data_IF_779683990186
#
_entry.id   IF_779683990186
#
_cell.length_a   1.000
_cell.length_b   1.000
_cell.length_c   1.000
_cell.angle_alpha   90.00
_cell.angle_beta   90.00
_cell.angle_gamma   90.00
#
_symmetry.space_group_name_H-M   'P 1'
#
loop_
_entity.id
_entity.type
_entity.pdbx_description
1 polymer ?
2 polymer ?
3 polymer ?
4 non-polymer ?
5 non-polymer ?
6 non-polymer ?
7 water ?
#
# COMPACT_ATOMS: atom_id res chain seq x y z
N UNK A 7 -13.82 8.40 -11.04
CA UNK A 7 -14.78 9.51 -11.02
C UNK A 7 -15.00 9.87 -9.55
N UNK A 8 -15.34 8.85 -8.77
CA UNK A 8 -15.41 8.99 -7.32
C UNK A 8 -14.24 8.36 -6.61
N UNK A 9 -13.12 8.13 -7.34
CA UNK A 9 -11.98 7.52 -6.69
C UNK A 9 -11.53 8.35 -5.50
N UNK A 10 -11.00 7.74 -4.48
CA UNK A 10 -10.35 8.53 -3.43
C UNK A 10 -11.30 9.26 -2.52
N UNK A 11 -12.60 9.05 -2.62
CA UNK A 11 -13.59 9.68 -1.78
C UNK A 11 -14.23 8.58 -0.94
N UNK A 12 -13.94 8.56 0.36
CA UNK A 12 -14.40 7.44 1.15
C UNK A 12 -15.87 7.55 1.56
N UNK A 13 -16.61 6.48 1.35
CA UNK A 13 -18.02 6.56 1.76
C UNK A 13 -18.28 6.94 3.20
N UNK A 14 -17.44 6.49 4.13
CA UNK A 14 -17.69 6.82 5.53
C UNK A 14 -17.04 8.09 6.00
N UNK A 15 -16.30 8.74 5.09
CA UNK A 15 -15.65 9.97 5.49
C UNK A 15 -15.98 11.07 4.49
N UNK A 16 -15.26 11.22 3.39
CA UNK A 16 -15.52 12.35 2.49
C UNK A 16 -16.96 12.39 2.00
N UNK A 17 -17.56 11.24 1.70
CA UNK A 17 -18.92 11.31 1.17
C UNK A 17 -19.91 11.86 2.17
N UNK A 18 -19.63 11.73 3.48
CA UNK A 18 -20.52 12.19 4.52
C UNK A 18 -19.98 13.43 5.22
N UNK A 19 -18.90 13.96 4.68
CA UNK A 19 -18.20 15.08 5.28
C UNK A 19 -17.80 14.79 6.73
N UNK A 20 -17.28 13.62 6.99
CA UNK A 20 -16.65 13.28 8.24
C UNK A 20 -15.14 13.12 8.06
N UNK A 21 -14.37 13.54 9.04
CA UNK A 21 -12.92 13.41 9.01
C UNK A 21 -12.45 12.31 9.92
N UNK A 22 -11.42 11.60 9.49
CA UNK A 22 -10.82 10.57 10.36
C UNK A 22 -9.92 11.22 11.39
N UNK A 23 -9.43 10.42 12.31
CA UNK A 23 -8.75 10.96 13.48
C UNK A 23 -7.42 11.59 13.15
N UNK A 24 -6.77 11.26 12.05
CA UNK A 24 -5.43 11.87 11.89
C UNK A 24 -5.23 12.49 10.53
N UNK A 25 -6.27 12.66 9.72
CA UNK A 25 -6.05 13.30 8.41
C UNK A 25 -5.67 14.74 8.62
N UNK A 26 -6.08 15.42 9.69
CA UNK A 26 -5.61 16.76 9.93
C UNK A 26 -4.09 16.83 9.99
N UNK A 27 -3.42 15.84 10.56
CA UNK A 27 -1.96 15.83 10.63
C UNK A 27 -1.36 15.87 9.24
N UNK A 28 -1.97 15.16 8.30
CA UNK A 28 -1.50 15.23 6.93
C UNK A 28 -1.70 16.63 6.38
N UNK A 29 -2.90 17.16 6.54
CA UNK A 29 -3.17 18.49 6.00
C UNK A 29 -2.20 19.53 6.51
N UNK A 30 -1.90 19.43 7.79
CA UNK A 30 -0.99 20.39 8.40
C UNK A 30 0.42 20.29 7.85
N UNK A 31 0.80 19.14 7.30
CA UNK A 31 2.11 19.00 6.68
C UNK A 31 2.15 19.54 5.26
N UNK A 32 1.01 19.84 4.66
CA UNK A 32 0.96 20.24 3.25
C UNK A 32 1.05 21.76 3.17
N UNK A 33 2.26 22.25 3.20
CA UNK A 33 2.38 23.67 3.45
C UNK A 33 2.27 24.53 2.18
N UNK A 34 2.38 23.96 1.01
CA UNK A 34 2.17 24.48 -0.33
C UNK A 34 3.46 24.68 -1.13
N UNK B 1 2.89 -2.78 10.79
CA UNK B 1 3.14 -1.38 11.09
C UNK B 1 3.66 -1.29 12.51
N UNK B 2 4.82 -0.68 12.64
CA UNK B 2 5.41 -0.44 13.93
C UNK B 2 5.06 0.96 14.39
N UNK B 3 4.61 1.03 15.64
CA UNK B 3 4.31 2.30 16.29
C UNK B 3 3.23 3.10 15.56
N UNK B 4 2.27 2.42 14.98
CA UNK B 4 1.07 3.06 14.46
C UNK B 4 -0.09 2.89 15.44
N UNK B 5 -1.30 2.89 14.90
CA UNK B 5 -2.50 2.81 15.71
C UNK B 5 -3.54 2.04 14.93
N UNK B 6 -4.58 1.62 15.61
CA UNK B 6 -5.66 0.96 14.91
C UNK B 6 -6.36 1.88 13.91
N UNK B 7 -6.63 1.42 12.71
CA UNK B 7 -7.49 2.13 11.76
C UNK B 7 -8.93 2.25 12.25
N UNK B 8 -9.59 3.30 11.80
CA UNK B 8 -11.03 3.43 11.94
C UNK B 8 -11.72 2.59 10.89
N UNK B 9 -12.95 2.18 11.17
CA UNK B 9 -13.74 1.48 10.15
C UNK B 9 -13.89 2.34 8.91
N UNK B 10 -13.62 1.78 7.75
CA UNK B 10 -13.74 2.43 6.47
C UNK B 10 -12.74 3.52 6.19
N UNK B 11 -11.70 3.58 6.98
CA UNK B 11 -10.67 4.62 6.82
C UNK B 11 -9.80 4.41 5.58
N UNK B 12 -9.62 3.17 5.19
CA UNK B 12 -8.77 2.81 4.05
C UNK B 12 -9.51 1.79 3.20
N UNK B 13 -10.59 2.21 2.56
CA UNK B 13 -11.44 1.23 1.91
C UNK B 13 -10.86 0.63 0.65
N UNK B 14 -9.71 1.16 0.25
CA UNK B 14 -8.93 0.62 -0.86
C UNK B 14 -7.91 -0.42 -0.39
N UNK B 15 -7.78 -0.64 0.91
CA UNK B 15 -6.80 -1.59 1.41
C UNK B 15 -7.14 -2.99 0.98
N UNK B 16 -6.12 -3.70 0.52
CA UNK B 16 -6.30 -5.07 0.10
C UNK B 16 -5.29 -5.93 0.83
N UNK B 17 -5.75 -7.08 1.27
CA UNK B 17 -4.89 -8.11 1.84
C UNK B 17 -4.63 -9.16 0.79
N UNK B 18 -3.37 -9.42 0.47
CA UNK B 18 -2.97 -10.57 -0.31
C UNK B 18 -2.76 -11.74 0.65
N UNK B 19 -3.49 -12.80 0.34
CA UNK B 19 -3.68 -13.94 1.23
C UNK B 19 -3.22 -15.19 0.51
N UNK B 20 -2.33 -15.91 1.23
CA UNK B 20 -1.83 -17.09 0.55
C UNK B 20 -2.87 -18.21 0.74
N UNK B 21 -3.19 -18.96 -0.30
CA UNK B 21 -4.32 -19.91 -0.19
C UNK B 21 -3.98 -21.02 0.75
N UNK B 22 -2.73 -21.41 0.50
CA UNK B 22 -2.34 -22.47 1.46
C UNK B 22 -0.85 -22.42 1.55
N UNK B 23 -0.21 -22.50 2.75
CA UNK B 23 -0.98 -22.36 3.98
C UNK B 23 -1.53 -20.95 4.21
N UNK B 24 -2.66 -20.89 4.86
CA UNK B 24 -3.41 -19.63 4.99
C UNK B 24 -2.53 -18.65 5.76
N UNK B 25 -2.11 -17.60 5.06
CA UNK B 25 -1.25 -16.64 5.73
C UNK B 25 -1.32 -15.31 4.96
N UNK B 26 -1.09 -14.23 5.70
CA UNK B 26 -0.96 -12.92 5.14
C UNK B 26 0.31 -12.97 4.29
N UNK B 27 0.19 -12.56 3.04
CA UNK B 27 1.44 -12.41 2.29
C UNK B 27 1.91 -10.97 2.22
N UNK B 28 0.96 -10.09 1.98
CA UNK B 28 1.34 -8.72 1.61
C UNK B 28 0.10 -7.85 1.66
N UNK B 29 0.34 -6.55 1.58
CA UNK B 29 -0.70 -5.60 1.33
C UNK B 29 -0.77 -5.30 -0.15
N UNK B 30 -1.81 -4.54 -0.49
CA UNK B 30 -2.14 -4.15 -1.85
C UNK B 30 -3.18 -3.04 -1.79
N UNK B 31 -3.58 -2.52 -2.93
CA UNK B 31 -4.60 -1.51 -2.96
C UNK B 31 -5.52 -1.68 -4.16
N UNK B 32 -6.76 -1.27 -3.96
CA UNK B 32 -7.79 -1.28 -4.99
C UNK B 32 -7.79 0.03 -5.80
N UNK B 33 -7.57 -0.10 -7.11
CA UNK B 33 -7.54 1.11 -7.96
C UNK B 33 -8.70 1.16 -8.95
N UNK B 34 -9.46 0.08 -9.06
CA UNK B 34 -10.71 0.11 -9.81
C UNK B 34 -11.46 -1.17 -9.49
N UNK B 35 -12.59 -1.41 -10.15
CA UNK B 35 -13.38 -2.56 -9.70
C UNK B 35 -12.70 -3.88 -10.05
N UNK B 36 -11.69 -3.96 -10.88
CA UNK B 36 -11.03 -5.17 -11.25
C UNK B 36 -9.51 -5.10 -11.11
N UNK B 37 -8.94 -4.02 -10.65
CA UNK B 37 -7.48 -3.93 -10.62
C UNK B 37 -6.97 -3.63 -9.22
N UNK B 38 -5.93 -4.38 -8.85
CA UNK B 38 -5.27 -4.25 -7.57
C UNK B 38 -3.78 -3.98 -7.82
N UNK B 39 -3.26 -3.04 -7.08
CA UNK B 39 -1.86 -2.63 -7.19
C UNK B 39 -1.07 -3.14 -6.00
N UNK B 40 0.13 -3.63 -6.21
CA UNK B 40 0.97 -4.12 -5.10
C UNK B 40 2.44 -3.95 -5.50
N UNK B 41 3.33 -4.44 -4.64
CA UNK B 41 4.75 -4.44 -4.92
C UNK B 41 5.12 -5.72 -5.67
N UNK B 42 6.03 -5.59 -6.62
CA UNK B 42 6.52 -6.77 -7.29
C UNK B 42 7.16 -7.73 -6.32
N UNK B 43 7.83 -7.26 -5.27
CA UNK B 43 8.55 -8.22 -4.43
C UNK B 43 7.59 -9.03 -3.57
N UNK B 44 6.33 -8.63 -3.50
CA UNK B 44 5.33 -9.49 -2.87
C UNK B 44 5.06 -10.77 -3.65
N UNK B 45 5.34 -10.73 -4.93
CA UNK B 45 5.05 -11.81 -5.84
C UNK B 45 6.29 -12.49 -6.35
N UNK B 46 7.40 -11.75 -6.46
CA UNK B 46 8.59 -12.30 -7.08
C UNK B 46 9.83 -11.82 -6.37
N UNK B 47 10.56 -12.74 -5.75
CA UNK B 47 11.84 -12.39 -5.10
C UNK B 47 12.62 -13.66 -4.97
N UNK B 48 13.32 -14.03 -6.04
CA UNK B 48 14.10 -15.28 -6.06
C UNK B 48 15.07 -15.46 -4.93
N UNK B 49 15.76 -14.49 -4.40
CA UNK B 49 16.67 -14.84 -3.26
C UNK B 49 15.98 -15.49 -2.08
N UNK B 50 14.69 -15.26 -1.93
CA UNK B 50 13.90 -15.88 -0.86
C UNK B 50 13.00 -16.98 -1.42
N UNK B 51 13.30 -17.42 -2.64
CA UNK B 51 12.47 -18.51 -3.22
C UNK B 51 11.00 -18.12 -3.32
N UNK B 52 10.75 -16.86 -3.63
CA UNK B 52 9.38 -16.37 -3.75
C UNK B 52 9.07 -16.15 -5.23
N UNK B 53 8.04 -16.85 -5.68
CA UNK B 53 7.58 -16.67 -7.05
C UNK B 53 6.15 -17.18 -7.16
N UNK B 54 5.21 -16.30 -6.84
CA UNK B 54 3.83 -16.68 -6.80
C UNK B 54 3.14 -16.54 -8.16
N UNK B 55 2.19 -17.45 -8.29
CA UNK B 55 1.33 -17.36 -9.48
C UNK B 55 -0.09 -17.07 -9.05
N UNK B 56 -0.93 -16.76 -10.00
CA UNK B 56 -2.30 -16.33 -9.75
C UNK B 56 -3.05 -17.29 -8.83
N UNK B 57 -2.92 -18.59 -9.06
CA UNK B 57 -3.77 -19.49 -8.26
C UNK B 57 -3.22 -19.72 -6.88
N UNK B 58 -2.07 -19.12 -6.55
CA UNK B 58 -1.51 -19.32 -5.21
C UNK B 58 -2.12 -18.39 -4.16
N UNK B 59 -2.83 -17.38 -4.60
CA UNK B 59 -3.26 -16.27 -3.77
C UNK B 59 -4.72 -15.89 -3.97
N UNK B 60 -5.21 -15.19 -2.98
CA UNK B 60 -6.50 -14.52 -3.05
C UNK B 60 -6.32 -13.07 -2.60
N UNK B 61 -7.27 -12.23 -2.99
CA UNK B 61 -7.24 -10.89 -2.42
C UNK B 61 -8.50 -10.74 -1.55
N UNK B 62 -8.33 -10.09 -0.42
CA UNK B 62 -9.39 -9.87 0.55
C UNK B 62 -9.54 -8.36 0.68
N UNK B 63 -10.74 -7.86 0.40
CA UNK B 63 -11.02 -6.46 0.24
C UNK B 63 -12.09 -6.08 1.24
N UNK B 64 -12.01 -4.92 1.83
CA UNK B 64 -13.01 -4.48 2.79
C UNK B 64 -12.73 -4.90 4.21
N UNK B 65 -11.51 -5.38 4.48
CA UNK B 65 -11.24 -5.92 5.80
C UNK B 65 -10.81 -4.88 6.81
N UNK B 66 -10.99 -5.28 8.07
CA UNK B 66 -10.51 -4.51 9.18
C UNK B 66 -9.79 -5.44 10.15
N UNK B 67 -10.49 -6.48 10.62
CA UNK B 67 -9.82 -7.52 11.34
C UNK B 67 -8.75 -8.25 10.51
N UNK B 68 -7.58 -8.56 11.08
CA UNK B 68 -6.53 -9.29 10.39
C UNK B 68 -6.92 -10.73 10.08
N UNK B 69 -7.41 -11.40 11.14
CA UNK B 69 -7.56 -12.84 11.06
C UNK B 69 -8.98 -13.32 10.84
N UNK B 70 -9.99 -12.51 11.14
CA UNK B 70 -11.35 -13.04 10.96
C UNK B 70 -11.84 -12.96 9.52
N UNK B 71 -12.79 -13.83 9.18
CA UNK B 71 -13.57 -13.75 7.97
C UNK B 71 -14.76 -12.83 8.19
N UNK B 72 -14.66 -11.63 7.73
CA UNK B 72 -15.60 -10.57 8.12
C UNK B 72 -16.82 -10.61 7.23
N UNK B 73 -17.66 -11.55 7.63
CA UNK B 73 -18.89 -11.93 6.95
C UNK B 73 -19.72 -10.71 6.63
N UNK B 74 -20.18 -10.56 5.40
CA UNK B 74 -21.06 -9.52 4.91
C UNK B 74 -20.37 -8.18 4.78
N UNK B 75 -19.06 -8.19 4.90
CA UNK B 75 -18.30 -6.95 4.80
C UNK B 75 -17.15 -7.11 3.83
N UNK B 76 -16.30 -8.09 4.15
CA UNK B 76 -15.17 -8.26 3.23
C UNK B 76 -15.66 -8.97 1.98
N UNK B 77 -14.88 -8.80 0.93
CA UNK B 77 -15.06 -9.55 -0.30
C UNK B 77 -13.76 -10.22 -0.70
N UNK B 78 -13.88 -11.45 -1.17
CA UNK B 78 -12.69 -12.23 -1.53
C UNK B 78 -12.71 -12.44 -3.03
N UNK B 79 -11.61 -12.10 -3.66
CA UNK B 79 -11.54 -12.18 -5.11
C UNK B 79 -10.39 -13.06 -5.52
N UNK B 80 -10.65 -13.71 -6.66
CA UNK B 80 -9.61 -14.49 -7.30
C UNK B 80 -8.87 -13.62 -8.31
N UNK B 81 -7.65 -14.06 -8.58
CA UNK B 81 -6.82 -13.37 -9.54
C UNK B 81 -6.94 -14.03 -10.90
N UNK B 82 -7.19 -13.08 -11.87
CA UNK B 82 -7.12 -13.49 -13.27
C UNK B 82 -5.68 -13.49 -13.77
N UNK B 83 -4.98 -12.40 -13.48
CA UNK B 83 -3.64 -12.36 -14.05
C UNK B 83 -2.76 -11.42 -13.24
N UNK B 84 -1.52 -11.72 -13.02
CA UNK B 84 -0.52 -10.84 -12.46
C UNK B 84 0.34 -10.23 -13.56
N UNK B 85 0.67 -8.95 -13.45
CA UNK B 85 1.56 -8.23 -14.32
C UNK B 85 2.64 -7.59 -13.46
N UNK B 86 3.85 -8.06 -13.59
CA UNK B 86 4.97 -7.47 -12.89
C UNK B 86 5.74 -6.55 -13.84
N UNK B 87 6.20 -5.43 -13.31
CA UNK B 87 6.98 -4.54 -14.18
C UNK B 87 8.14 -5.30 -14.81
N UNK B 88 8.27 -5.23 -16.12
CA UNK B 88 9.28 -6.05 -16.81
C UNK B 88 10.73 -5.76 -16.48
N UNK B 89 11.06 -4.63 -15.97
CA UNK B 89 12.29 -4.02 -15.49
C UNK B 89 12.40 -3.96 -13.98
N UNK B 90 11.50 -4.61 -13.23
CA UNK B 90 11.68 -4.80 -11.81
C UNK B 90 13.07 -5.40 -11.52
N UNK B 91 13.83 -4.67 -10.72
CA UNK B 91 15.24 -5.07 -10.48
C UNK B 91 15.38 -5.76 -9.14
N UNK B 92 14.99 -7.01 -9.06
CA UNK B 92 15.08 -7.75 -7.81
C UNK B 92 16.51 -8.14 -7.44
N UNK B 93 17.42 -8.04 -8.41
CA UNK B 93 18.79 -8.45 -8.10
C UNK B 93 19.57 -7.46 -7.24
N UNK B 94 19.11 -6.21 -7.34
CA UNK B 94 19.90 -5.16 -6.71
C UNK B 94 19.15 -4.40 -5.63
N UNK B 95 18.13 -3.63 -6.02
CA UNK B 95 17.53 -2.68 -5.12
C UNK B 95 16.01 -2.57 -5.24
N UNK B 96 15.37 -3.55 -5.86
CA UNK B 96 13.93 -3.56 -6.11
C UNK B 96 13.49 -2.34 -6.90
N UNK B 97 14.33 -1.79 -7.75
CA UNK B 97 13.87 -0.70 -8.60
C UNK B 97 12.64 -1.15 -9.40
N UNK B 98 11.65 -0.28 -9.53
CA UNK B 98 10.41 -0.51 -10.24
C UNK B 98 9.65 -1.66 -9.58
N UNK B 99 9.50 -1.54 -8.28
CA UNK B 99 8.86 -2.54 -7.43
C UNK B 99 7.33 -2.38 -7.48
N UNK B 100 6.75 -2.87 -8.54
CA UNK B 100 5.34 -2.64 -8.81
C UNK B 100 4.79 -3.81 -9.61
N UNK B 101 3.54 -4.12 -9.27
CA UNK B 101 2.81 -5.16 -9.94
C UNK B 101 1.33 -4.81 -9.89
N UNK B 102 0.64 -5.22 -10.92
CA UNK B 102 -0.83 -5.12 -11.02
C UNK B 102 -1.40 -6.52 -11.06
N UNK B 103 -2.56 -6.68 -10.46
CA UNK B 103 -3.32 -7.91 -10.43
C UNK B 103 -4.73 -7.61 -10.94
N UNK B 104 -5.16 -8.34 -11.95
CA UNK B 104 -6.52 -8.20 -12.47
C UNK B 104 -7.38 -9.26 -11.80
N UNK B 105 -8.49 -8.85 -11.25
CA UNK B 105 -9.40 -9.78 -10.57
C UNK B 105 -10.26 -10.51 -11.61
N UNK B 106 -10.68 -11.70 -11.22
CA UNK B 106 -11.53 -12.46 -12.11
C UNK B 106 -12.89 -11.79 -12.35
N UNK B 107 -13.45 -11.13 -11.35
CA UNK B 107 -14.75 -10.48 -11.44
C UNK B 107 -14.67 -9.09 -10.77
N UNK B 108 -15.56 -8.22 -11.18
CA UNK B 108 -15.54 -6.90 -10.54
C UNK B 108 -16.00 -7.04 -9.10
N UNK B 109 -15.37 -6.24 -8.26
CA UNK B 109 -15.78 -6.16 -6.86
C UNK B 109 -16.80 -5.00 -6.77
N UNK B 110 -17.87 -5.28 -6.05
CA UNK B 110 -18.87 -4.26 -5.75
C UNK B 110 -18.33 -3.30 -4.71
N UNK B 111 -18.43 -2.02 -4.98
CA UNK B 111 -18.03 -1.02 -3.98
C UNK B 111 -19.10 -0.97 -2.89
N UNK B 112 -18.69 -0.52 -1.72
CA UNK B 112 -19.55 -0.45 -0.56
C UNK B 112 -18.96 0.59 0.37
N UNK B 113 -19.50 0.67 1.57
CA UNK B 113 -18.94 1.60 2.53
C UNK B 113 -17.53 1.20 2.90
N UNK B 114 -17.14 -0.03 2.70
CA UNK B 114 -15.87 -0.57 3.15
C UNK B 114 -14.90 -0.88 2.03
N UNK B 115 -15.38 -0.74 0.80
CA UNK B 115 -14.64 -1.10 -0.39
C UNK B 115 -14.79 0.03 -1.42
N UNK B 116 -13.69 0.71 -1.71
CA UNK B 116 -13.74 1.80 -2.62
C UNK B 116 -12.35 2.08 -3.17
N UNK B 117 -12.22 2.42 -4.43
CA UNK B 117 -10.84 2.62 -4.97
C UNK B 117 -10.19 3.94 -4.60
N UNK B 118 -8.86 3.89 -4.56
CA UNK B 118 -8.02 5.04 -4.36
C UNK B 118 -7.70 5.67 -5.70
N UNK B 119 -7.38 6.94 -5.76
CA UNK B 119 -6.93 7.56 -7.00
C UNK B 119 -5.45 7.39 -7.20
N UNK B 120 -5.07 7.42 -8.47
CA UNK B 120 -3.67 7.44 -8.81
C UNK B 120 -3.30 8.85 -9.25
N UNK B 121 -2.11 9.25 -8.87
CA UNK B 121 -1.68 10.61 -9.17
C UNK B 121 -1.42 10.80 -10.66
N UNK B 122 -1.66 12.02 -11.08
CA UNK B 122 -1.12 12.54 -12.34
C UNK B 122 0.12 13.40 -12.06
N UNK B 123 0.68 13.97 -13.11
CA UNK B 123 1.96 14.67 -12.96
C UNK B 123 1.87 15.81 -11.94
N UNK B 124 0.73 16.48 -11.97
CA UNK B 124 0.57 17.68 -11.15
C UNK B 124 0.39 17.25 -9.69
N UNK B 125 -0.31 16.13 -9.50
CA UNK B 125 -0.49 15.58 -8.15
C UNK B 125 0.86 15.30 -7.51
N UNK B 126 1.67 14.61 -8.29
CA UNK B 126 2.97 14.24 -7.80
C UNK B 126 3.84 15.45 -7.51
N UNK B 127 3.77 16.43 -8.38
CA UNK B 127 4.60 17.60 -8.16
C UNK B 127 4.13 18.32 -6.92
N UNK B 128 2.82 18.41 -6.78
CA UNK B 128 2.25 19.13 -5.63
C UNK B 128 2.50 18.40 -4.31
N UNK B 129 2.35 17.10 -4.25
CA UNK B 129 2.36 16.43 -2.95
C UNK B 129 3.64 15.70 -2.56
N UNK B 130 4.46 15.29 -3.50
CA UNK B 130 5.67 14.50 -3.25
C UNK B 130 6.86 15.43 -3.02
N UNK B 131 6.79 15.98 -1.80
CA UNK B 131 7.70 16.97 -1.27
C UNK B 131 8.18 16.60 0.13
N UNK B 132 9.47 16.82 0.37
CA UNK B 132 9.97 16.50 1.70
C UNK B 132 9.16 17.21 2.77
N UNK B 133 8.85 16.44 3.82
CA UNK B 133 8.10 17.00 4.95
C UNK B 133 6.62 16.70 4.84
N UNK B 134 6.13 16.56 3.59
CA UNK B 134 4.72 16.27 3.44
C UNK B 134 4.44 14.84 3.92
N UNK B 135 3.35 14.64 4.63
CA UNK B 135 3.08 13.33 5.20
C UNK B 135 2.10 12.53 4.38
N UNK B 136 2.35 11.26 4.37
CA UNK B 136 1.42 10.28 3.83
C UNK B 136 1.12 9.28 4.90
N UNK B 137 0.28 8.36 4.51
CA UNK B 137 -0.29 7.39 5.42
C UNK B 137 -0.02 6.01 4.86
N UNK B 138 0.49 5.16 5.73
CA UNK B 138 0.74 3.76 5.39
C UNK B 138 -0.11 2.89 6.29
N UNK B 139 -0.64 1.83 5.71
CA UNK B 139 -1.57 0.98 6.41
C UNK B 139 -1.19 -0.46 6.16
N UNK B 140 -1.49 -1.33 7.13
CA UNK B 140 -1.29 -2.74 6.85
C UNK B 140 -1.51 -3.61 8.09
N UNK B 141 -1.40 -4.88 7.85
CA UNK B 141 -1.58 -5.87 8.90
C UNK B 141 -0.28 -6.60 9.24
N UNK B 142 0.84 -5.98 8.88
CA UNK B 142 2.13 -6.59 9.16
C UNK B 142 2.52 -6.49 10.61
N UNK B 143 3.72 -6.96 10.85
CA UNK B 143 4.24 -7.07 12.22
C UNK B 143 4.26 -5.73 12.93
N UNK B 144 4.06 -5.86 14.24
CA UNK B 144 4.08 -4.71 15.09
C UNK B 144 5.48 -4.31 15.54
N UNK B 145 6.45 -5.20 15.36
CA UNK B 145 7.81 -4.98 15.81
C UNK B 145 8.76 -5.70 14.88
N UNK B 146 9.99 -5.23 14.76
CA UNK B 146 10.97 -5.93 13.94
C UNK B 146 11.21 -7.33 14.49
N UNK B 147 11.33 -7.44 15.82
CA UNK B 147 11.63 -8.71 16.47
C UNK B 147 10.95 -8.78 17.84
N UNK B 155 4.15 -8.32 18.18
CA UNK B 155 3.42 -9.43 17.55
C UNK B 155 2.75 -9.03 16.25
N UNK B 156 1.54 -9.53 16.05
CA UNK B 156 0.68 -9.30 14.90
C UNK B 156 -0.61 -8.62 15.35
N UNK B 157 -1.08 -7.64 14.62
CA UNK B 157 -2.20 -6.84 15.10
C UNK B 157 -3.53 -7.55 14.88
N UNK B 158 -4.49 -7.22 15.74
CA UNK B 158 -5.83 -7.76 15.57
C UNK B 158 -6.56 -7.02 14.45
N UNK B 159 -6.24 -5.76 14.23
CA UNK B 159 -6.92 -4.98 13.22
C UNK B 159 -5.91 -4.14 12.44
N UNK B 160 -6.35 -3.71 11.26
CA UNK B 160 -5.56 -2.87 10.39
C UNK B 160 -4.94 -1.72 11.15
N UNK B 161 -3.65 -1.53 10.89
CA UNK B 161 -2.89 -0.49 11.52
C UNK B 161 -2.60 0.61 10.52
N UNK B 162 -2.43 1.81 11.07
CA UNK B 162 -2.15 2.98 10.26
C UNK B 162 -1.05 3.80 10.91
N UNK B 163 -0.21 4.44 10.10
CA UNK B 163 0.75 5.42 10.61
C UNK B 163 0.96 6.46 9.54
N UNK B 164 1.09 7.69 9.96
CA UNK B 164 1.39 8.79 9.07
C UNK B 164 2.88 9.07 9.15
N UNK B 165 3.53 9.25 8.03
CA UNK B 165 4.97 9.42 7.98
C UNK B 165 5.35 10.50 6.97
N UNK B 166 6.33 11.32 7.30
CA UNK B 166 6.79 12.35 6.35
C UNK B 166 7.73 11.79 5.30
N UNK B 167 7.57 12.35 4.10
CA UNK B 167 8.51 12.14 3.02
C UNK B 167 9.86 12.76 3.40
N UNK B 168 10.92 12.02 3.14
CA UNK B 168 12.26 12.44 3.56
C UNK B 168 13.07 12.98 2.39
N UNK B 169 13.89 13.96 2.66
CA UNK B 169 14.75 14.57 1.66
C UNK B 169 15.61 13.49 1.02
N UNK B 170 15.81 13.60 -0.27
CA UNK B 170 16.50 12.53 -0.94
C UNK B 170 17.94 12.35 -0.49
N UNK B 171 18.70 13.39 -0.23
CA UNK B 171 20.05 13.14 0.29
C UNK B 171 20.05 12.40 1.62
N UNK B 172 19.09 12.65 2.50
CA UNK B 172 19.03 11.88 3.75
C UNK B 172 18.72 10.43 3.50
N UNK B 173 17.77 10.19 2.59
CA UNK B 173 17.50 8.81 2.23
C UNK B 173 18.76 8.10 1.75
N UNK B 174 19.45 8.79 0.85
CA UNK B 174 20.66 8.20 0.25
C UNK B 174 21.75 7.91 1.28
N UNK B 175 21.87 8.83 2.21
CA UNK B 175 22.92 8.71 3.22
C UNK B 175 22.59 7.71 4.30
N UNK B 176 21.43 7.11 4.29
CA UNK B 176 20.96 6.23 5.33
C UNK B 176 21.25 4.78 5.00
N UNK B 177 21.69 4.49 3.81
CA UNK B 177 21.79 3.13 3.34
C UNK B 177 22.93 3.01 2.37
N UNK B 178 23.41 1.76 2.22
CA UNK B 178 24.42 1.46 1.20
C UNK B 178 23.74 1.04 -0.10
N UNK B 179 22.45 0.84 -0.12
CA UNK B 179 21.74 0.42 -1.33
C UNK B 179 21.63 1.60 -2.26
N UNK B 180 21.72 1.37 -3.55
CA UNK B 180 21.54 2.42 -4.54
C UNK B 180 20.08 2.79 -4.71
N UNK B 181 19.75 4.01 -4.52
CA UNK B 181 18.42 4.60 -4.65
C UNK B 181 18.17 5.07 -6.08
N UNK B 182 16.99 4.92 -6.59
CA UNK B 182 16.64 5.39 -7.93
C UNK B 182 15.49 6.40 -7.86
N UNK B 183 15.26 7.05 -8.99
CA UNK B 183 14.19 8.03 -9.09
C UNK B 183 12.81 7.42 -8.99
N UNK B 184 12.68 6.14 -9.17
CA UNK B 184 11.48 5.37 -8.96
C UNK B 184 11.20 5.00 -7.52
N UNK B 185 11.90 5.52 -6.56
CA UNK B 185 11.71 5.30 -5.14
C UNK B 185 11.65 6.63 -4.41
N UNK B 186 10.96 6.62 -3.26
CA UNK B 186 11.16 7.68 -2.31
C UNK B 186 11.23 7.04 -0.93
N UNK B 187 11.63 7.84 0.08
CA UNK B 187 11.65 7.26 1.43
C UNK B 187 10.82 8.17 2.33
N UNK B 188 10.37 7.53 3.40
CA UNK B 188 9.53 8.22 4.37
C UNK B 188 9.86 7.70 5.76
N UNK B 189 9.60 8.54 6.73
CA UNK B 189 9.84 8.20 8.13
C UNK B 189 10.37 9.42 8.85
N UNK B 190 10.29 9.32 10.20
CA UNK B 190 10.85 10.36 11.04
C UNK B 190 12.34 10.16 11.23
N UNK B 191 12.99 11.29 11.40
CA UNK B 191 14.42 11.30 11.72
C UNK B 191 14.61 11.03 13.19
N UNK B 192 15.76 10.53 13.64
CA UNK B 192 15.95 10.34 15.07
C UNK B 192 15.66 11.55 15.94
N UNK B 193 16.09 12.73 15.51
CA UNK B 193 15.85 13.93 16.31
C UNK B 193 14.39 14.33 16.32
N UNK B 194 13.55 13.82 15.42
CA UNK B 194 12.14 14.20 15.43
C UNK B 194 11.32 13.57 16.54
N UNK B 195 11.83 12.58 17.27
CA UNK B 195 11.11 12.06 18.43
C UNK B 195 9.94 11.15 18.12
N UNK B 196 9.24 11.36 17.00
CA UNK B 196 8.14 10.49 16.63
C UNK B 196 8.68 9.29 15.87
N UNK B 197 7.90 8.21 15.85
CA UNK B 197 8.32 6.96 15.27
C UNK B 197 7.25 6.42 14.34
N UNK B 198 7.66 5.33 13.70
CA UNK B 198 6.69 4.65 12.85
C UNK B 198 7.35 4.10 11.59
N UNK B 199 6.90 2.94 11.20
CA UNK B 199 7.38 2.39 9.93
C UNK B 199 6.44 1.29 9.52
N UNK B 200 6.60 0.94 8.26
CA UNK B 200 6.02 -0.30 7.83
C UNK B 200 6.92 -1.42 8.32
N UNK B 201 6.44 -2.66 8.28
CA UNK B 201 7.26 -3.80 8.63
C UNK B 201 6.84 -5.04 7.86
N UNK B 202 7.42 -6.18 8.19
CA UNK B 202 7.13 -7.43 7.52
C UNK B 202 5.63 -7.68 7.45
N UNK B 203 5.09 -7.91 6.27
CA UNK B 203 3.65 -8.08 6.08
C UNK B 203 2.98 -6.85 5.48
N UNK B 204 3.66 -5.70 5.57
CA UNK B 204 3.07 -4.47 5.08
C UNK B 204 3.49 -4.17 3.63
N UNK B 205 4.50 -4.87 3.10
CA UNK B 205 4.95 -4.75 1.74
C UNK B 205 3.76 -4.73 0.78
N UNK B 206 3.87 -3.89 -0.23
CA UNK B 206 2.82 -3.82 -1.25
C UNK B 206 1.67 -2.93 -0.93
N UNK B 207 1.55 -2.49 0.34
CA UNK B 207 0.44 -1.64 0.71
C UNK B 207 0.65 -0.24 0.24
N UNK B 208 -0.41 0.53 0.35
CA UNK B 208 -0.34 1.90 -0.16
C UNK B 208 0.19 2.93 0.79
N UNK B 209 0.90 3.88 0.21
CA UNK B 209 1.28 5.14 0.86
C UNK B 209 0.36 6.18 0.21
N UNK B 210 -0.57 6.73 0.99
CA UNK B 210 -1.57 7.61 0.44
C UNK B 210 -1.47 9.01 1.01
N UNK B 211 -1.93 9.96 0.21
CA UNK B 211 -1.94 11.35 0.61
C UNK B 211 -3.28 11.95 0.24
N UNK B 212 -3.83 12.87 1.03
CA UNK B 212 -5.11 13.45 0.77
C UNK B 212 -4.86 14.82 0.13
N UNK B 213 -5.20 14.97 -1.13
CA UNK B 213 -4.96 16.26 -1.78
C UNK B 213 -5.77 17.35 -1.11
N UNK B 214 -5.09 18.44 -0.75
CA UNK B 214 -5.83 19.56 -0.17
C UNK B 214 -6.51 20.37 -1.26
N UNK B 215 -6.27 20.08 -2.52
CA UNK B 215 -6.89 20.82 -3.64
C UNK B 215 -8.27 20.29 -3.95
N UNK B 216 -8.37 18.92 -3.97
CA UNK B 216 -9.64 18.36 -4.38
C UNK B 216 -10.22 17.36 -3.41
N UNK B 217 -9.63 17.18 -2.23
CA UNK B 217 -10.19 16.39 -1.15
C UNK B 217 -10.12 14.90 -1.41
N UNK B 218 -9.35 14.46 -2.37
CA UNK B 218 -9.32 13.07 -2.74
C UNK B 218 -8.00 12.42 -2.27
N UNK B 219 -8.11 11.16 -1.93
CA UNK B 219 -6.94 10.37 -1.57
C UNK B 219 -6.27 9.78 -2.80
N UNK B 220 -4.97 9.97 -2.88
CA UNK B 220 -4.10 9.50 -3.93
C UNK B 220 -3.06 8.54 -3.37
N UNK B 221 -2.86 7.47 -4.11
CA UNK B 221 -1.79 6.55 -3.75
C UNK B 221 -0.49 7.00 -4.43
N UNK B 222 0.40 7.54 -3.61
CA UNK B 222 1.64 8.10 -4.11
C UNK B 222 2.76 7.05 -4.10
N UNK B 223 2.62 6.07 -3.20
CA UNK B 223 3.67 5.10 -3.04
C UNK B 223 3.12 3.72 -2.78
N UNK B 224 4.02 2.76 -2.92
CA UNK B 224 3.80 1.38 -2.52
C UNK B 224 4.91 0.98 -1.56
N UNK B 225 4.53 0.32 -0.47
CA UNK B 225 5.54 -0.11 0.48
C UNK B 225 6.52 -1.04 -0.22
N UNK B 226 7.80 -0.69 -0.28
CA UNK B 226 8.82 -1.46 -0.98
C UNK B 226 9.78 -2.04 0.03
N UNK B 227 11.04 -1.66 0.04
CA UNK B 227 12.04 -2.28 0.90
C UNK B 227 12.38 -1.40 2.10
N UNK B 228 12.93 -2.02 3.14
CA UNK B 228 13.49 -1.37 4.31
C UNK B 228 14.54 -2.25 4.96
N UNK B 229 15.41 -1.72 5.74
CA UNK B 229 16.46 -2.47 6.48
C UNK B 229 16.00 -2.40 7.93
N UNK B 230 15.40 -3.52 8.35
CA UNK B 230 14.80 -3.54 9.67
C UNK B 230 13.49 -2.80 9.67
N UNK B 231 12.99 -2.46 10.84
CA UNK B 231 11.72 -1.75 10.90
C UNK B 231 11.85 -0.73 12.06
N UNK B 232 11.52 0.50 11.77
CA UNK B 232 11.52 1.57 12.76
C UNK B 232 12.86 1.68 13.46
N UNK B 233 13.93 1.38 12.73
CA UNK B 233 15.24 1.64 13.30
C UNK B 233 15.62 3.11 13.18
N UNK B 234 16.21 3.64 14.24
CA UNK B 234 16.71 5.01 14.15
C UNK B 234 17.72 5.20 13.02
N UNK B 235 17.42 6.21 12.21
CA UNK B 235 18.32 6.62 11.15
C UNK B 235 18.13 5.81 9.89
N UNK B 236 17.16 4.91 9.92
CA UNK B 236 16.78 4.18 8.72
C UNK B 236 15.40 4.67 8.30
N UNK B 237 15.09 4.54 7.01
CA UNK B 237 13.83 5.00 6.45
C UNK B 237 13.24 3.91 5.62
N UNK B 238 11.93 3.87 5.52
CA UNK B 238 11.32 2.90 4.62
C UNK B 238 11.31 3.46 3.21
N UNK B 239 11.43 2.58 2.24
CA UNK B 239 11.39 2.97 0.85
C UNK B 239 10.09 2.52 0.17
N UNK B 240 9.64 3.36 -0.73
CA UNK B 240 8.36 3.27 -1.40
C UNK B 240 8.55 3.45 -2.88
N UNK B 241 7.82 2.65 -3.64
CA UNK B 241 7.79 2.78 -5.08
C UNK B 241 7.01 4.06 -5.42
N UNK B 242 7.63 4.85 -6.27
CA UNK B 242 7.03 6.09 -6.73
C UNK B 242 6.00 5.83 -7.80
N UNK B 243 4.71 5.85 -7.43
CA UNK B 243 3.66 5.43 -8.32
C UNK B 243 3.57 6.28 -9.58
N UNK B 244 3.65 7.59 -9.43
CA UNK B 244 3.51 8.40 -10.62
C UNK B 244 4.61 8.10 -11.63
N UNK B 245 5.85 7.85 -11.18
CA UNK B 245 6.94 7.62 -12.10
C UNK B 245 6.68 6.34 -12.90
N UNK B 246 5.81 5.46 -12.36
CA UNK B 246 5.50 4.22 -13.06
C UNK B 246 4.13 4.20 -13.69
N UNK B 247 3.53 5.39 -13.78
CA UNK B 247 2.16 5.45 -14.25
C UNK B 247 2.04 5.13 -15.73
N UNK B 248 3.02 5.42 -16.55
CA UNK B 248 2.87 5.05 -17.97
C UNK B 248 2.72 3.54 -18.06
N UNK B 249 3.49 2.83 -17.24
CA UNK B 249 3.36 1.37 -17.25
C UNK B 249 1.99 0.89 -16.75
N UNK B 250 1.55 1.48 -15.64
CA UNK B 250 0.23 1.14 -15.15
C UNK B 250 -0.83 1.33 -16.24
N UNK B 251 -0.73 2.54 -16.88
CA UNK B 251 -1.74 2.82 -17.89
C UNK B 251 -1.65 1.90 -19.10
N UNK B 252 -0.41 1.56 -19.47
CA UNK B 252 -0.14 0.65 -20.58
C UNK B 252 -0.85 -0.68 -20.33
N UNK B 253 -0.67 -1.21 -19.12
CA UNK B 253 -1.23 -2.52 -18.76
C UNK B 253 -2.75 -2.46 -18.74
N UNK B 254 -3.27 -1.44 -18.09
CA UNK B 254 -4.73 -1.41 -17.95
C UNK B 254 -5.34 -1.18 -19.33
N UNK B 255 -4.73 -0.36 -20.16
CA UNK B 255 -5.30 -0.09 -21.46
C UNK B 255 -5.27 -1.32 -22.37
N UNK B 256 -4.23 -2.15 -22.17
CA UNK B 256 -4.03 -3.34 -23.02
C UNK B 256 -4.90 -4.51 -22.56
N UNK B 257 -5.02 -4.60 -21.23
CA UNK B 257 -5.67 -5.77 -20.67
C UNK B 257 -6.93 -5.48 -19.90
N UNK B 258 -7.32 -4.20 -19.82
CA UNK B 258 -8.49 -3.86 -19.00
C UNK B 258 -9.77 -4.12 -19.77
N UNK B 259 -10.89 -4.13 -19.05
CA UNK B 259 -12.16 -4.47 -19.67
C UNK B 259 -12.99 -3.21 -19.98
N UNK C 1 -4.50 -19.59 13.21
CA UNK C 1 -4.71 -18.17 13.51
C UNK C 1 -5.66 -17.50 12.53
N UNK C 2 -5.64 -17.77 11.23
CA UNK C 2 -6.67 -17.14 10.40
C UNK C 2 -7.94 -17.98 10.43
N UNK C 3 -9.07 -17.31 10.62
CA UNK C 3 -10.36 -17.97 10.52
C UNK C 3 -10.47 -18.52 9.09
N UNK C 4 -11.08 -19.68 8.98
CA UNK C 4 -11.26 -20.29 7.67
C UNK C 4 -12.22 -19.50 6.82
N UNK C 5 -11.94 -19.46 5.51
CA UNK C 5 -12.84 -18.66 4.66
C UNK C 5 -13.80 -19.62 4.01
N UNK C 6 -14.88 -19.16 3.40
CA UNK C 6 -15.81 -20.11 2.79
C UNK C 6 -15.21 -20.79 1.56
N UNK C 7 -15.71 -22.00 1.36
CA UNK C 7 -15.31 -22.96 0.35
C UNK C 7 -15.21 -22.35 -1.05
N UNK C 8 -16.20 -21.51 -1.32
CA UNK C 8 -16.50 -20.90 -2.59
C UNK C 8 -15.28 -20.21 -3.15
N UNK C 9 -14.47 -19.69 -2.23
CA UNK C 9 -13.28 -18.95 -2.61
C UNK C 9 -12.04 -19.84 -2.70
N UNK C 10 -12.18 -21.15 -2.51
CA UNK C 10 -10.95 -21.96 -2.59
C UNK C 10 -11.10 -23.07 -3.61
X LIG D 1 13.59 5.03 11.20
X LIG E 1 24.42 5.77 0.88
X LIG F 1 16.89 -6.59 2.14
X LIG F 1 16.33 -6.13 0.97
X LIG F 1 17.03 -5.68 0.00
X LIG F 1 18.55 -5.46 0.26
X LIG F 1 18.73 -4.46 1.34
X LIG F 1 16.41 -5.03 -1.23
X LIG F 1 16.86 -3.53 -1.28
X LIG F 1 16.78 -5.81 -2.38
X LIG F 1 14.86 -6.34 0.96
X LIG F 1 14.02 -5.62 1.89
X LIG F 1 12.69 -5.86 1.78
X LIG F 1 12.17 -6.68 0.97
X LIG F 1 12.84 -7.40 0.05
X LIG F 1 12.38 -8.37 -0.91
X LIG F 1 14.34 -7.18 0.10
X LIG F 1 11.99 -5.09 2.74
X LIG F 1 10.58 -5.57 2.96
X LIG F 1 10.08 -4.61 4.08
X LIG F 1 8.79 -5.22 4.64
X LIG F 1 9.80 -3.31 3.62
X LIG F 1 9.74 -2.19 4.38
X LIG F 1 9.37 -0.97 3.92
X LIG F 1 9.31 0.22 4.76
X LIG F 1 9.73 -0.09 6.02
X LIG F 1 10.08 -1.18 6.51
X LIG F 1 10.08 -2.36 5.78
#
# INVERSE_FOLDING_TARGET
TFGSGEADCGLRPLFEKKSLEDKTERELLESYIDGR
IVEGSDAEIGMSPWQVMLFRKSPQELLCGASLISDRWVLTAAHCLLYPPWDKNFTENDLLVRIGKHSRTRYERNIEKISMLEKIYIHPRYNWRENLDRDIALMKLKKPVAFSDYIHPVCLPDRETAASLLQAGYKGRVTGWGNLKETWTANVGKGQPSVLQVVNLPIVERPVCKDSTRIRITDNMFCAGYKPDEGKRGDACEGDSGGPFVMKSPFNNRWYQMGIVSWGEGCDRDGKYGFYTHVFRLKKWIQKVIDQFGE
DFEEIPEEYL
NA NA
CA CA
896 O2 C21 N2 C6 C5 C22 C24 C23 C17 C16 C14 C15 C19 C20 C18 O3 C1 C7 C8 N3 C9 C10 C11 N4 C12 C13
#
